data_IF_239076500769
#
_entry.id   IF_239076500769
#
_cell.length_a   1.000
_cell.length_b   1.000
_cell.length_c   1.000
_cell.angle_alpha   90.00
_cell.angle_beta   90.00
_cell.angle_gamma   90.00
#
_symmetry.space_group_name_H-M   'P 1'
#
loop_
_entity.id
_entity.type
_entity.pdbx_description
1 polymer ?
#
# COMPACT_ATOMS: atom_id res chain seq x y z
N UNK A 1 -17.14 17.50 -3.06
CA UNK A 1 -18.07 17.94 -3.70
C UNK A 1 -19.21 16.18 -3.69
N UNK A 2 -20.13 16.87 -4.11
CA UNK A 2 -21.29 15.23 -4.21
C UNK A 2 -21.64 15.48 -5.64
N UNK A 3 -21.25 13.94 -6.13
CA UNK A 3 -22.22 13.82 -7.50
C UNK A 3 -23.08 12.59 -7.72
N UNK A 4 -23.99 12.73 -8.54
CA UNK A 4 -24.82 11.41 -8.55
C UNK A 4 -24.41 9.96 -9.15
N UNK A 5 -24.44 9.18 -8.42
CA UNK A 5 -23.83 8.08 -8.96
C UNK A 5 -24.61 7.51 -10.29
N UNK A 6 -24.05 7.31 -11.37
CA UNK A 6 -24.39 6.64 -13.09
C UNK A 6 -25.44 5.43 -12.59
N UNK A 7 -26.78 5.54 -13.17
CA UNK A 7 -27.77 4.39 -13.16
C UNK A 7 -28.22 4.73 -11.50
N UNK A 8 -27.98 5.38 -10.20
CA UNK A 8 -28.35 5.67 -9.54
C UNK A 8 -28.99 6.91 -9.10
N UNK A 9 -29.08 7.73 -9.81
CA UNK A 9 -28.78 9.40 -9.79
C UNK A 9 -30.05 9.42 -8.69
N UNK A 10 -31.31 8.99 -8.97
CA UNK A 10 -32.24 9.30 -7.81
C UNK A 10 -32.47 9.12 -6.68
N UNK A 11 -31.34 7.83 -6.01
CA UNK A 11 -31.27 7.31 -4.89
C UNK A 11 -29.82 8.08 -3.83
N UNK A 12 -28.85 7.62 -5.12
CA UNK A 12 -27.98 7.62 -4.30
C UNK A 12 -26.54 8.79 -5.08
N UNK A 13 -25.88 9.36 -4.36
CA UNK A 13 -24.82 10.11 -4.41
C UNK A 13 -23.46 9.78 -3.70
N UNK A 14 -22.30 10.15 -4.27
CA UNK A 14 -20.83 9.74 -4.31
C UNK A 14 -20.18 10.99 -3.88
N UNK A 15 -19.30 11.80 -2.68
CA UNK A 15 -18.28 12.26 -2.61
C UNK A 15 -16.61 12.11 -3.55
N UNK A 16 -16.45 13.14 -3.43
CA UNK A 16 -14.44 13.03 -3.81
C UNK A 16 -13.75 12.97 -2.53
N UNK A 17 -14.11 12.49 -1.30
CA UNK A 17 -13.97 11.90 -0.20
C UNK A 17 -13.70 10.84 -0.25
N UNK A 18 -14.70 10.24 -1.00
CA UNK A 18 -15.22 8.77 -1.29
C UNK A 18 -16.45 8.36 0.10
N UNK A 19 -17.23 8.94 0.10
CA UNK A 19 -18.41 8.95 1.20
C UNK A 19 -19.14 8.73 -0.27
N UNK A 20 -20.50 8.05 0.43
CA UNK A 20 -21.89 7.62 -0.32
C UNK A 20 -23.16 7.95 0.84
N UNK A 21 -23.73 8.30 0.12
CA UNK A 21 -25.21 8.55 0.89
C UNK A 21 -26.59 8.94 0.26
N UNK A 22 -27.39 8.22 0.66
CA UNK A 22 -29.03 8.56 0.21
C UNK A 22 -29.65 9.91 -0.04
N UNK A 23 -30.07 9.64 -0.86
CA UNK A 23 -30.49 11.50 -1.69
C UNK A 23 -31.64 11.84 -0.81
N UNK A 24 -32.25 10.64 -0.33
CA UNK A 24 -33.93 10.69 0.23
C UNK A 24 -33.36 11.01 1.86
N UNK A 25 -32.92 10.14 2.29
CA UNK A 25 -32.28 10.33 3.82
C UNK A 25 -31.48 10.95 4.11
N UNK A 26 -30.74 11.65 3.61
CA UNK A 26 -29.47 12.27 4.02
C UNK A 26 -28.02 11.32 4.18
N UNK A 27 -28.77 10.14 5.39
CA UNK A 27 -27.74 9.52 5.44
C UNK A 27 -26.83 8.66 4.99
N UNK A 28 -25.46 8.73 5.25
CA UNK A 28 -24.33 8.04 4.55
C UNK A 28 -24.39 6.58 4.74
N UNK A 29 -24.48 5.62 3.66
CA UNK A 29 -24.04 4.39 3.21
C UNK A 29 -22.70 4.12 3.95
N UNK A 30 -22.80 2.87 4.85
CA UNK A 30 -21.88 2.07 6.10
C UNK A 30 -21.20 1.47 4.67
N UNK A 31 -19.81 1.69 5.03
CA UNK A 31 -18.62 1.42 4.03
C UNK A 31 -17.94 0.09 4.30
N UNK A 32 -17.99 -1.28 3.91
CA UNK A 32 -17.70 -2.65 4.42
C UNK A 32 -16.13 -2.56 4.27
N UNK A 33 -15.33 -2.98 5.03
CA UNK A 33 -13.81 -3.24 4.55
C UNK A 33 -13.54 -4.89 5.42
N UNK A 34 -14.52 -5.58 5.23
CA UNK A 34 -14.11 -7.04 5.98
C UNK A 34 -14.03 -8.31 5.19
N UNK A 35 -13.60 -7.39 3.19
CA UNK A 35 -13.33 -8.37 2.38
C UNK A 35 -11.94 -8.47 2.58
N UNK A 36 -11.63 -10.04 2.38
CA UNK A 36 -10.15 -10.68 1.69
C UNK A 36 -9.09 -9.62 1.39
N UNK A 37 -9.84 -9.02 0.17
CA UNK A 37 -9.16 -8.07 -0.27
C UNK A 37 -8.49 -6.75 -0.28
N UNK A 38 -9.33 -6.19 1.41
CA UNK A 38 -9.34 -4.94 2.13
C UNK A 38 -9.58 -3.91 1.86
N UNK A 39 -10.39 -3.85 -0.03
CA UNK A 39 -10.90 -3.02 -0.40
C UNK A 39 -12.33 -2.61 0.24
N UNK A 40 -12.55 -1.52 0.19
CA UNK A 40 -13.95 -0.37 0.70
C UNK A 40 -14.87 -0.92 -0.50
N UNK A 41 -15.78 -1.42 -0.16
CA UNK A 41 -17.20 -1.72 -0.76
C UNK A 41 -18.37 -1.37 -0.06
N UNK A 42 -19.42 -0.53 -0.88
CA UNK A 42 -20.60 -0.08 -0.20
C UNK A 42 -21.83 -0.92 -0.89
N UNK A 43 -22.50 -1.04 -0.18
CA UNK A 43 -24.04 -1.97 -0.89
C UNK A 43 -25.05 -0.88 -1.07
N UNK A 44 -25.54 -1.18 -2.84
CA UNK A 44 -26.42 0.08 -2.64
C UNK A 44 -27.83 -0.60 -2.90
N UNK A 45 -29.14 -0.48 -2.77
CA UNK A 45 -30.23 -0.52 -2.88
C UNK A 45 -30.98 -0.43 -3.76
N UNK A 46 -31.78 -0.75 -4.79
CA UNK A 46 -33.11 -0.16 -5.47
C UNK A 46 -33.91 -1.44 -5.18
N UNK A 47 -34.93 -1.49 -5.01
CA UNK A 47 -36.41 -2.12 -4.94
C UNK A 47 -36.19 -3.32 -3.93
N UNK A 48 -35.20 -3.13 -2.88
CA UNK A 48 -34.63 -4.24 -2.06
C UNK A 48 -33.45 -4.99 -2.90
N UNK A 49 -33.52 -4.71 -4.07
CA UNK A 49 -31.69 -5.88 -4.24
C UNK A 49 -30.70 -5.06 -4.03
N UNK A 50 -29.97 -5.98 -3.28
CA UNK A 50 -28.54 -5.43 -3.23
C UNK A 50 -27.58 -5.85 -4.15
N UNK A 51 -27.00 -4.04 -4.36
CA UNK A 51 -25.90 -4.49 -5.65
C UNK A 51 -24.22 -3.79 -4.98
N UNK A 52 -23.37 -4.72 -5.03
CA UNK A 52 -22.24 -4.02 -4.79
C UNK A 52 -21.58 -3.66 -5.38
N UNK A 53 -20.62 -2.48 -5.01
CA UNK A 53 -19.61 -1.78 -6.08
C UNK A 53 -18.57 -1.56 -4.72
N UNK A 54 -17.57 -1.54 -5.47
CA UNK A 54 -16.05 -1.07 -4.95
C UNK A 54 -16.01 0.21 -4.86
N UNK A 55 -15.47 1.06 -3.50
CA UNK A 55 -15.47 2.37 -3.77
C UNK A 55 -14.78 2.85 -4.46
N UNK A 56 -13.80 3.04 -4.16
CA UNK A 56 -12.44 3.71 -5.47
C UNK A 56 -13.25 3.36 -6.84
N UNK A 57 -13.69 2.53 -7.09
CA UNK A 57 -14.26 2.50 -9.09
C UNK A 57 -15.31 2.87 -8.85
N UNK A 58 -16.57 3.50 -8.24
CA UNK A 58 -17.59 4.21 -8.15
C UNK A 58 -17.17 5.91 -7.81
N UNK A 59 -16.03 5.95 -6.87
CA UNK A 59 -15.38 7.54 -7.30
C UNK A 59 -15.35 8.10 -8.45
N UNK A 60 -14.14 6.84 -8.92
CA UNK A 60 -13.19 7.26 -10.26
C UNK A 60 -14.60 7.46 -11.52
N UNK A 61 -15.38 6.34 -11.87
CA UNK A 61 -16.37 6.66 -13.26
C UNK A 61 -17.20 7.43 -12.54
N UNK A 62 -17.71 7.98 -11.47
CA UNK A 62 -18.80 8.84 -11.16
C UNK A 62 -17.65 10.46 -11.29
N UNK A 63 -16.86 10.54 -10.87
CA UNK A 63 -15.80 11.98 -11.27
C UNK A 63 -14.92 12.25 -12.37
N UNK A 64 -14.32 10.95 -13.11
CA UNK A 64 -13.31 11.30 -14.02
C UNK A 64 -14.23 10.49 -15.54
N UNK A 65 -15.32 9.57 -15.48
CA UNK A 65 -15.49 8.61 -16.51
C UNK A 65 -15.85 7.39 -15.88
N UNK A 66 -15.75 6.27 -16.85
CA UNK A 66 -16.07 4.96 -17.04
C UNK A 66 -14.76 4.36 -17.56
N UNK A 67 -13.86 3.45 -16.95
CA UNK A 67 -12.53 3.38 -17.92
C UNK A 67 -12.35 1.87 -17.67
N UNK A 68 -12.02 1.14 -18.70
CA UNK A 68 -11.19 -0.69 -18.92
C UNK A 68 -9.91 -0.40 -18.03
N UNK A 69 -9.25 0.42 -17.70
CA UNK A 69 -8.06 0.79 -16.66
C UNK A 69 -8.21 0.47 -15.45
N UNK A 70 -6.97 -0.20 -14.35
CA UNK A 70 -7.28 -0.17 -13.16
C UNK A 70 -7.13 0.87 -12.86
N UNK A 71 -8.03 1.13 -11.21
CA UNK A 71 -7.90 2.10 -10.47
C UNK A 71 -6.35 1.66 -9.52
N UNK A 72 -5.44 2.50 -9.48
CA UNK A 72 -4.90 2.86 -8.13
C UNK A 72 -4.81 3.71 -7.13
N UNK A 73 -4.40 3.26 -5.97
CA UNK A 73 -4.41 4.39 -4.58
C UNK A 73 -2.81 4.92 -4.38
N UNK A 74 -2.45 5.85 -4.87
CA UNK A 74 -1.44 6.83 -4.67
C UNK A 74 -0.68 6.76 -3.77
N UNK A 75 -1.12 6.39 -2.57
CA UNK A 75 -0.44 6.36 -1.15
C UNK A 75 -0.66 4.64 -1.07
N UNK A 76 -0.68 3.57 -1.88
CA UNK A 76 -1.69 2.26 -1.61
C UNK A 76 -2.35 2.14 -0.55
N UNK A 77 -2.58 3.17 0.22
CA UNK A 77 -3.90 2.50 1.51
C UNK A 77 -5.42 2.75 0.56
N UNK A 78 -5.62 1.10 0.60
CA UNK A 78 -6.82 1.36 0.24
C UNK A 78 -8.25 1.41 1.26
N UNK A 79 -8.08 2.08 1.98
CA UNK A 79 -8.78 2.60 2.55
C UNK A 79 -8.99 4.26 2.48
N UNK A 80 -8.43 5.02 2.00
CA UNK A 80 -8.45 6.26 0.94
C UNK A 80 -8.96 6.57 0.05
N UNK A 81 -10.09 6.50 -0.29
CA UNK A 81 -11.57 6.41 -1.51
C UNK A 81 -11.06 7.97 -1.98
N UNK A 82 -10.56 9.11 -1.45
CA UNK A 82 -10.51 10.41 -1.95
C UNK A 82 -9.95 10.61 -3.32
N UNK A 83 -10.28 10.90 -4.17
CA UNK A 83 -10.47 11.08 -6.05
C UNK A 83 -8.96 11.85 -5.80
N UNK A 84 -8.69 12.76 -5.50
CA UNK A 84 -7.25 13.01 -5.23
C UNK A 84 -6.03 12.11 -4.92
N UNK A 85 -6.23 10.49 -4.46
CA UNK A 85 -5.68 9.36 -3.96
C UNK A 85 -5.97 8.87 -5.13
N UNK A 86 -6.80 8.58 -6.04
CA UNK A 86 -7.29 7.75 -6.70
C UNK A 86 -6.70 8.00 -8.98
N UNK A 87 -5.88 6.84 -9.18
CA UNK A 87 -5.74 6.95 -10.59
C UNK A 87 -6.09 6.15 -11.25
N UNK A 88 -6.23 6.10 -12.87
CA UNK A 88 -6.79 5.00 -13.61
C UNK A 88 -5.14 4.97 -14.18
N UNK A 89 -4.35 3.41 -14.38
CA UNK A 89 -3.17 3.13 -14.72
C UNK A 89 -3.57 1.78 -15.86
N UNK A 90 -2.92 1.32 -16.22
CA UNK A 90 -2.66 0.40 -17.24
C UNK A 90 -2.36 -1.13 -15.84
N UNK A 91 -2.73 -2.38 -15.84
CA UNK A 91 -2.19 -3.48 -15.04
C UNK A 91 -0.67 -3.39 -15.19
N UNK A 92 0.09 -3.13 -15.76
CA UNK A 92 1.66 -2.88 -16.08
C UNK A 92 1.97 -1.86 -15.08
N UNK A 93 1.41 -0.75 -14.89
CA UNK A 93 1.92 0.29 -13.91
C UNK A 93 1.56 -0.18 -12.54
N UNK A 94 0.12 -0.47 -12.62
CA UNK A 94 -0.92 -0.82 -11.14
C UNK A 94 0.58 -1.89 -10.84
N UNK A 95 1.22 -2.71 -11.27
CA UNK A 95 1.89 -3.62 -10.64
C UNK A 95 3.45 -3.34 -10.32
N UNK A 96 3.93 -2.56 -11.28
CA UNK A 96 5.37 -1.77 -10.82
C UNK A 96 4.74 -0.83 -9.63
N UNK A 97 4.10 -0.10 -9.31
CA UNK A 97 3.31 0.65 -7.77
C UNK A 97 3.10 -0.48 -7.19
N UNK A 98 2.50 -1.82 -7.06
CA UNK A 98 2.24 -2.81 -6.05
C UNK A 98 3.87 -3.23 -5.70
N UNK A 99 4.56 -3.39 -6.93
CA UNK A 99 5.89 -3.75 -6.34
C UNK A 99 7.05 -2.50 -5.53
N UNK A 100 6.74 -1.75 -5.79
CA UNK A 100 7.16 -0.28 -5.49
C UNK A 100 6.75 -0.28 -4.03
N UNK A 101 5.62 -0.07 -4.02
CA UNK A 101 4.62 0.80 -2.91
C UNK A 101 4.03 -0.30 -2.11
N UNK A 102 3.00 -1.38 -2.56
CA UNK A 102 1.65 -2.16 -2.28
C UNK A 102 2.20 -3.03 -0.94
N UNK A 103 1.02 -4.18 -1.09
CA UNK A 103 0.82 -4.79 0.10
C UNK A 103 1.81 -5.35 0.82
N UNK A 104 3.20 -5.39 0.37
CA UNK A 104 4.30 -5.91 1.14
C UNK A 104 5.08 -5.44 1.89
N UNK A 105 4.19 -3.86 1.87
CA UNK A 105 4.57 -2.67 3.15
C UNK A 105 4.31 -3.68 4.59
N UNK A 106 3.73 -4.24 4.67
CA UNK A 106 3.44 -5.32 5.95
C UNK A 106 4.96 -6.17 6.35
N UNK A 107 5.75 -6.26 5.17
CA UNK A 107 6.87 -7.24 5.27
C UNK A 107 8.39 -6.05 4.80
N UNK A 108 8.05 -4.66 4.70
CA UNK A 108 9.49 -4.39 4.07
C UNK A 108 10.08 -3.77 5.68
N UNK A 109 10.65 -4.29 5.25
CA UNK A 109 11.85 -4.25 6.88
C UNK A 109 13.40 -4.37 5.98
N UNK A 110 13.30 -2.86 6.21
CA UNK A 110 14.74 -2.77 5.47
C UNK A 110 16.04 -3.71 6.52
N UNK A 111 17.19 -3.56 5.93
CA UNK A 111 18.21 -4.49 7.11
C UNK A 111 19.61 -3.55 6.88
N UNK A 112 20.18 -3.23 7.91
CA UNK A 112 21.90 -3.12 7.50
C UNK A 112 22.59 -3.97 7.88
N UNK A 113 23.89 -3.90 6.72
CA UNK A 113 25.05 -5.31 6.51
C UNK A 113 26.10 -4.67 6.93
N UNK A 114 26.90 -5.04 8.33
CA UNK A 114 28.07 -4.14 9.07
C UNK A 114 28.78 -5.50 7.69
N UNK A 115 29.84 -5.23 7.19
CA UNK A 115 30.91 -5.94 6.63
C UNK A 115 31.87 -5.79 7.54
N UNK A 116 33.08 -6.98 6.81
CA UNK A 116 34.26 -6.97 7.90
C UNK A 116 35.13 -6.29 8.07
N UNK A 117 35.54 -5.41 6.67
CA UNK A 117 36.37 -3.92 6.74
C UNK A 117 35.56 -2.58 7.43
N UNK A 118 34.61 -2.78 8.25
CA UNK A 118 34.25 -1.73 8.94
C UNK A 118 33.20 -0.91 8.34
N UNK A 119 32.62 -1.17 6.88
CA UNK A 119 31.90 -0.44 6.03
C UNK A 119 30.21 -1.14 6.71
N UNK A 120 29.30 -0.31 6.35
CA UNK A 120 27.86 -0.61 6.47
C UNK A 120 26.81 -0.03 5.46
N UNK A 121 26.74 -1.11 5.07
CA UNK A 121 25.19 -0.98 3.84
C UNK A 121 23.90 -1.59 4.68
N UNK A 122 23.11 -0.15 3.90
CA UNK A 122 22.06 -0.59 3.92
C UNK A 122 20.83 -1.33 2.82
N UNK A 123 20.01 -2.46 3.08
CA UNK A 123 19.14 -2.87 1.98
C UNK A 123 18.44 -2.59 1.69
N UNK A 124 17.18 -2.33 0.85
CA UNK A 124 15.55 -2.14 0.60
C UNK A 124 15.40 -3.94 0.82
N UNK A 125 15.77 -4.69 -0.33
CA UNK A 125 15.41 -6.19 -0.46
C UNK A 125 16.09 -7.25 -0.36
N UNK A 126 16.09 -8.35 0.04
CA UNK A 126 16.47 -9.51 0.11
C UNK A 126 17.41 -9.90 -0.95
N UNK A 127 16.20 -9.35 -1.88
CA UNK A 127 17.09 -9.90 -3.53
C UNK A 127 18.29 -8.99 -4.07
N UNK A 128 18.33 -7.52 -3.40
CA UNK A 128 19.77 -6.73 -3.53
C UNK A 128 20.81 -7.70 -2.84
N UNK A 129 20.90 -7.85 -1.33
CA UNK A 129 21.75 -8.30 -0.93
C UNK A 129 22.76 -9.94 -1.53
N UNK A 130 21.39 -10.44 -1.69
CA UNK A 130 21.76 -12.00 -2.19
C UNK A 130 22.55 -11.88 -3.83
N UNK A 131 22.25 -10.73 -4.40
CA UNK A 131 22.72 -10.69 -5.63
C UNK A 131 24.28 -10.38 -5.52
N UNK A 132 24.20 -9.15 -4.36
CA UNK A 132 25.72 -8.56 -4.22
C UNK A 132 26.50 -9.90 -3.67
N UNK A 133 26.11 -10.32 -3.05
CA UNK A 133 26.97 -11.61 -2.61
C UNK A 133 26.67 -12.91 -3.09
N UNK A 134 26.10 -13.09 -4.39
CA UNK A 134 25.79 -14.38 -5.22
C UNK A 134 25.21 -15.06 -4.31
N UNK A 135 24.54 -15.53 -3.23
CA UNK A 135 23.54 -16.42 -2.80
C UNK A 135 22.08 -16.60 -3.04
N UNK A 136 21.33 -17.39 -2.46
CA UNK A 136 20.36 -17.43 -2.42
C UNK A 136 19.24 -16.14 -1.61
N UNK A 137 17.58 -16.01 -2.02
CA UNK A 137 17.08 -15.28 -0.80
C UNK A 137 16.97 -15.91 0.26
N UNK A 138 17.01 -17.04 0.13
CA UNK A 138 16.93 -18.39 1.46
C UNK A 138 17.95 -18.29 2.36
N UNK A 139 18.80 -17.98 2.29
CA UNK A 139 20.37 -18.21 2.45
C UNK A 139 20.27 -16.63 3.60
N UNK A 140 19.64 -15.19 3.15
CA UNK A 140 19.64 -13.49 3.61
C UNK A 140 18.68 -14.05 4.37
N UNK A 141 16.91 -14.73 4.51
CA UNK A 141 15.83 -15.24 4.74
C UNK A 141 17.03 -15.72 6.77
N UNK A 142 17.83 -16.70 6.34
CA UNK A 142 18.10 -17.28 7.34
C UNK A 142 19.46 -16.47 8.20
N UNK A 143 20.03 -15.41 7.20
CA UNK A 143 20.96 -14.43 8.50
C UNK A 143 19.96 -13.89 9.34
N UNK A 144 19.08 -12.85 8.49
CA UNK A 144 18.03 -12.41 8.76
C UNK A 144 17.24 -13.10 10.64
N UNK A 145 16.84 -14.50 10.39
CA UNK A 145 16.69 -14.58 11.42
C UNK A 145 17.96 -15.46 12.55
N UNK A 146 18.99 -14.79 12.49
CA UNK A 146 19.97 -15.18 13.48
C UNK A 146 20.82 -16.67 13.31
N UNK A 147 20.71 -16.72 12.15
CA UNK A 147 21.37 -18.54 11.57
C UNK A 147 22.67 -17.59 11.27
N UNK A 148 23.30 -17.18 12.04
CA UNK A 148 24.99 -17.00 11.66
C UNK A 148 25.92 -17.73 11.43
N UNK A 149 25.48 -18.71 10.99
CA UNK A 149 26.72 -19.95 10.14
C UNK A 149 26.94 -19.74 8.78
N UNK A 150 27.73 -18.88 8.56
CA UNK A 150 28.37 -18.86 7.10
C UNK A 150 28.04 -17.81 6.72
N UNK A 151 27.91 -16.74 7.10
CA UNK A 151 27.35 -15.43 6.57
C UNK A 151 29.50 -14.95 6.63
N UNK A 152 29.99 -15.55 7.35
CA UNK A 152 31.59 -14.68 7.42
C UNK A 152 32.07 -14.74 6.14
N UNK A 153 31.83 -16.23 5.27
CA UNK A 153 32.62 -16.07 4.41
C UNK A 153 32.34 -15.36 2.92
N UNK A 154 31.31 -14.45 3.15
CA UNK A 154 31.14 -13.22 2.28
C UNK A 154 31.19 -12.44 2.80
N UNK A 155 32.13 -11.65 4.04
CA UNK A 155 32.78 -10.38 4.57
C UNK A 155 31.72 -10.04 5.23
N UNK A 156 30.60 -11.02 5.47
CA UNK A 156 29.41 -10.24 6.26
C UNK A 156 30.14 -10.15 8.10
N UNK A 157 30.04 -9.36 8.66
CA UNK A 157 30.19 -9.13 10.24
C UNK A 157 29.18 -9.22 10.86
N UNK A 158 27.61 -8.54 10.25
CA UNK A 158 26.36 -8.87 11.23
C UNK A 158 25.47 -7.99 10.31
N UNK A 159 24.09 -8.94 10.65
CA UNK A 159 23.20 -8.56 9.75
C UNK A 159 22.25 -8.12 10.38
N UNK A 160 21.22 -7.25 10.63
CA UNK A 160 20.02 -6.95 11.57
C UNK A 160 19.01 -5.89 10.49
N UNK A 161 17.35 -6.03 10.95
CA UNK A 161 16.52 -5.49 10.25
C UNK A 161 16.84 -4.29 11.12
N UNK A 162 16.36 -3.12 10.45
CA UNK A 162 16.40 -1.27 11.12
C UNK A 162 15.20 -1.78 11.86
N UNK A 163 15.31 -1.20 13.48
CA UNK A 163 14.11 -0.88 14.04
C UNK A 163 13.63 0.43 13.93
N UNK A 164 12.23 0.41 13.14
CA UNK A 164 10.92 1.19 12.75
C UNK A 164 10.45 1.95 14.45
N UNK A 165 11.66 2.71 15.15
CA UNK A 165 10.99 3.39 15.81
C UNK A 165 9.66 4.33 15.68
N UNK A 166 8.82 3.79 16.77
CA UNK A 166 7.26 4.44 16.03
C UNK A 166 7.74 5.92 15.83
N UNK A 167 7.96 6.79 15.22
CA UNK A 167 7.50 8.26 14.57
C UNK A 167 6.21 8.68 15.60
N UNK A 168 6.30 8.73 16.48
CA UNK A 168 5.37 9.64 17.17
C UNK A 168 5.04 11.39 16.64
N UNK A 169 3.80 11.61 15.33
CA UNK A 169 3.38 12.62 15.07
C UNK A 169 4.65 14.19 15.15
N UNK A 170 5.28 14.51 13.79
CA UNK A 170 5.39 15.49 13.44
C UNK A 170 6.17 15.67 12.29
N UNK A 171 5.79 16.62 11.05
CA UNK A 171 6.22 16.82 9.85
C UNK A 171 8.03 16.15 9.57
N UNK A 172 7.85 15.36 8.53
CA UNK A 172 9.19 14.93 7.78
C UNK A 172 9.17 15.33 6.37
N UNK A 173 9.80 17.00 6.58
CA UNK A 173 10.79 16.56 5.13
C UNK A 173 11.89 17.21 5.73
N UNK A 174 12.95 15.89 5.91
CA UNK A 174 14.22 16.00 6.34
C UNK A 174 15.26 14.22 6.38
N UNK A 175 16.21 14.24 5.60
CA UNK A 175 17.12 13.37 5.26
C UNK A 175 16.90 12.89 6.64
N UNK A 176 17.31 11.72 6.91
CA UNK A 176 17.71 10.80 8.22
C UNK A 176 18.78 10.80 8.20
N UNK A 177 18.94 11.73 9.29
CA UNK A 177 20.45 11.75 10.31
C UNK A 177 20.10 10.45 11.11
N UNK A 178 21.33 9.97 10.66
CA UNK A 178 21.80 8.37 11.70
C UNK A 178 22.66 8.85 12.71
N UNK A 179 21.71 9.07 14.05
CA UNK A 179 22.99 9.41 15.18
C UNK A 179 23.44 8.40 16.06
N UNK A 180 24.63 7.91 16.08
CA UNK A 180 24.90 6.79 16.42
C UNK A 180 25.10 6.89 17.98
N UNK A 181 25.34 6.15 18.73
CA UNK A 181 25.46 5.75 20.25
C UNK A 181 26.58 4.49 20.17
#
# INVERSE_FOLDING_TARGET
>A
MWKDIKGWESYYEVSDLGEVRNKKTNKLVCIDYSNRSGYARVTLYYKDKPKKFLLHRLVMSTFVGDSNLEVNHIDSDKRNNSLTNLEYVTKVENAKHCMRFGSRHNNYKPFVVKWLNGEVDMFETKSELANKVKVTISCVKLWLHGNTKGYTKYNIKDIHYVESNKCQTTNCSAKANVVWL
#
